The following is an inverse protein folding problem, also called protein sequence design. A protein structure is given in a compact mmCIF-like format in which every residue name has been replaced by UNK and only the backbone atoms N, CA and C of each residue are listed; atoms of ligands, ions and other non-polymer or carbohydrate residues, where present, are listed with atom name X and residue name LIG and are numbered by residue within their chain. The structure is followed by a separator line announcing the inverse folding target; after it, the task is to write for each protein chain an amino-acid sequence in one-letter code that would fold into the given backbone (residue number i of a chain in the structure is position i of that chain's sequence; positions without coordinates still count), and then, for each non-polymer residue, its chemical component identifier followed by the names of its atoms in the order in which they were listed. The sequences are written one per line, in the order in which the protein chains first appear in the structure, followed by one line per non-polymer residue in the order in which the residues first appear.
data_IF_454416213693
#
_entry.id   IF_454416213693
#
_cell.length_a   1.000
_cell.length_b   1.000
_cell.length_c   1.000
_cell.angle_alpha   90.00
_cell.angle_beta   90.00
_cell.angle_gamma   90.00
#
_symmetry.space_group_name_H-M   'P 1'
#
loop_
_entity.id
_entity.type
_entity.pdbx_description
1 polymer ?
#
# COMPACT_ATOMS: atom_id res chain seq x y z
N UNK A 1 66.72 -12.62 -4.34
CA UNK A 1 66.72 -13.12 -3.00
C UNK A 1 65.65 -13.60 -2.34
N UNK A 2 66.09 -15.14 -2.41
CA UNK A 2 65.33 -15.94 -1.64
C UNK A 2 65.27 -15.50 -0.09
N UNK A 3 63.61 -16.14 0.19
CA UNK A 3 63.22 -17.19 1.30
C UNK A 3 61.81 -17.34 1.38
N UNK A 4 61.69 -18.37 1.13
CA UNK A 4 61.30 -19.37 2.24
C UNK A 4 59.77 -19.39 3.19
N UNK A 5 59.26 -20.13 2.13
CA UNK A 5 57.88 -21.47 2.79
C UNK A 5 58.27 -21.60 4.03
N UNK A 6 56.90 -21.40 5.30
CA UNK A 6 56.49 -22.44 6.31
C UNK A 6 55.62 -22.88 6.36
N UNK A 7 54.77 -24.41 6.12
CA UNK A 7 53.90 -25.22 6.02
C UNK A 7 53.76 -24.97 7.38
N UNK A 8 52.41 -25.23 7.77
CA UNK A 8 52.17 -25.88 8.79
C UNK A 8 51.55 -26.90 9.06
N UNK A 9 51.45 -28.00 9.44
CA UNK A 9 51.05 -29.25 9.64
C UNK A 9 49.63 -29.43 10.47
N UNK A 10 49.02 -29.74 9.54
CA UNK A 10 47.38 -30.27 10.17
C UNK A 10 47.63 -31.52 11.12
N UNK A 11 47.14 -31.38 12.21
CA UNK A 11 47.10 -32.92 12.94
C UNK A 11 45.40 -33.48 12.75
N UNK A 12 45.68 -34.80 12.71
CA UNK A 12 44.63 -35.22 12.72
C UNK A 12 43.47 -35.46 14.17
N UNK A 13 42.16 -34.92 13.48
CA UNK A 13 40.81 -34.64 14.98
C UNK A 13 40.62 -36.53 14.92
N UNK A 14 40.96 -36.69 15.96
CA UNK A 14 39.69 -38.29 16.50
C UNK A 14 38.75 -38.28 16.42
N UNK A 15 37.83 -39.30 15.84
CA UNK A 15 36.32 -39.27 16.03
C UNK A 15 35.93 -39.53 17.72
N UNK A 16 34.47 -39.14 17.70
CA UNK A 16 34.36 -39.39 19.11
C UNK A 16 34.07 -40.87 19.54
N UNK A 17 33.69 -41.46 20.46
CA UNK A 17 33.37 -42.39 21.24
C UNK A 17 31.99 -42.80 20.75
N UNK A 18 31.56 -43.43 19.89
CA UNK A 18 29.84 -44.14 20.03
C UNK A 18 29.93 -44.66 21.17
N UNK A 19 28.59 -44.56 21.20
CA UNK A 19 27.73 -45.08 22.54
C UNK A 19 26.64 -46.11 22.41
N UNK A 20 26.77 -46.95 22.72
CA UNK A 20 26.16 -47.95 22.56
C UNK A 20 24.55 -47.79 23.11
N UNK A 21 23.46 -48.67 22.51
CA UNK A 21 22.05 -48.38 23.25
C UNK A 21 21.82 -48.96 24.45
N UNK A 22 21.22 -48.01 24.93
CA UNK A 22 20.23 -48.25 26.19
C UNK A 22 19.16 -48.94 25.80
N UNK A 23 19.03 -50.03 26.73
CA UNK A 23 17.93 -50.57 27.03
C UNK A 23 16.63 -50.00 27.31
N UNK A 24 15.36 -49.63 26.61
CA UNK A 24 14.58 -49.24 26.80
C UNK A 24 13.63 -49.93 28.24
N UNK A 25 13.28 -49.30 28.99
CA UNK A 25 12.42 -50.23 29.91
C UNK A 25 11.17 -49.92 30.06
N UNK A 26 10.54 -50.76 29.32
CA UNK A 26 8.75 -50.78 28.76
C UNK A 26 8.30 -50.04 30.44
N UNK A 27 7.57 -49.12 30.84
CA UNK A 27 6.75 -48.72 32.12
C UNK A 27 5.54 -48.89 31.10
N UNK A 28 4.44 -50.14 31.60
CA UNK A 28 2.95 -50.03 31.03
C UNK A 28 2.62 -48.63 31.85
N UNK A 29 2.14 -47.09 31.71
CA UNK A 29 1.16 -46.73 31.98
C UNK A 29 0.16 -46.20 31.07
N UNK A 30 -0.73 -46.79 31.92
CA UNK A 30 -2.14 -47.32 31.55
C UNK A 30 -2.61 -45.27 31.95
N UNK A 31 -2.69 -44.85 31.08
CA UNK A 31 -2.93 -43.30 30.53
C UNK A 31 -4.30 -43.11 30.00
N UNK A 32 -5.31 -43.42 30.96
CA UNK A 32 -6.51 -42.89 30.61
C UNK A 32 -6.63 -41.56 30.07
N UNK A 33 -6.91 -41.02 29.02
CA UNK A 33 -6.91 -40.20 28.39
C UNK A 33 -8.04 -39.57 28.50
N UNK A 34 -8.65 -38.35 29.30
CA UNK A 34 -9.97 -37.75 29.60
C UNK A 34 -10.10 -37.73 28.19
N UNK A 35 -11.47 -37.92 27.39
CA UNK A 35 -12.10 -37.08 26.62
C UNK A 35 -12.66 -35.75 26.53
N UNK A 36 -11.42 -35.09 26.46
CA UNK A 36 -12.24 -33.76 26.88
C UNK A 36 -12.71 -33.34 24.99
N UNK A 37 -13.63 -33.52 25.15
CA UNK A 37 -15.08 -33.26 23.89
C UNK A 37 -14.20 -31.36 23.56
N UNK A 38 -13.95 -31.47 22.23
CA UNK A 38 -13.07 -30.35 22.04
C UNK A 38 -14.36 -29.54 21.35
N UNK A 39 -15.04 -29.17 21.89
CA UNK A 39 -16.49 -27.99 21.15
C UNK A 39 -15.67 -27.28 20.74
N UNK A 40 -15.53 -26.98 19.39
CA UNK A 40 -14.86 -26.10 18.19
C UNK A 40 -16.22 -25.62 18.21
N UNK A 41 -15.93 -24.04 18.24
CA UNK A 41 -17.10 -23.39 17.89
C UNK A 41 -17.08 -23.63 16.20
N UNK A 42 -18.70 -23.54 16.11
CA UNK A 42 -18.77 -23.51 14.61
C UNK A 42 -18.24 -22.60 14.02
N UNK A 43 -17.80 -22.98 12.58
CA UNK A 43 -16.73 -22.24 11.89
C UNK A 43 -17.92 -20.66 11.40
N UNK A 44 -19.25 -20.90 11.32
CA UNK A 44 -19.76 -20.04 10.39
C UNK A 44 -20.47 -18.89 11.55
N UNK A 45 -20.01 -19.10 12.79
CA UNK A 45 -20.33 -17.73 13.90
C UNK A 45 -19.39 -16.80 13.74
N UNK A 46 -18.01 -17.55 13.30
CA UNK A 46 -16.65 -15.98 13.13
C UNK A 46 -16.64 -15.53 12.21
N UNK A 47 -17.51 -16.03 11.20
CA UNK A 47 -17.55 -14.97 9.69
C UNK A 47 -18.52 -14.15 9.55
N UNK A 48 -19.99 -14.60 9.95
CA UNK A 48 -20.85 -13.46 10.71
C UNK A 48 -20.68 -12.63 11.02
N UNK A 49 -19.78 -12.77 12.27
CA UNK A 49 -19.24 -11.27 13.22
C UNK A 49 -18.18 -10.69 12.49
N UNK A 50 -17.83 -11.16 11.97
CA UNK A 50 -16.52 -10.60 10.71
C UNK A 50 -16.79 -9.60 9.75
N UNK A 51 -18.38 -9.93 8.82
CA UNK A 51 -18.73 -9.41 7.83
C UNK A 51 -19.40 -8.36 8.84
N UNK A 52 -19.89 -8.56 9.82
CA UNK A 52 -20.53 -7.30 10.14
C UNK A 52 -20.20 -6.60 11.02
N UNK A 53 -19.28 -6.39 11.46
CA UNK A 53 -18.05 -5.26 11.84
C UNK A 53 -17.28 -4.77 10.68
N UNK A 54 -17.20 -5.43 9.44
CA UNK A 54 -16.72 -4.56 8.42
C UNK A 54 -17.91 -3.73 7.64
N UNK A 55 -19.16 -4.19 7.59
CA UNK A 55 -19.89 -3.20 7.26
C UNK A 55 -20.27 -2.10 8.23
N UNK A 56 -20.82 -2.13 9.07
CA UNK A 56 -20.50 -1.31 10.03
C UNK A 56 -19.50 -0.36 9.62
N UNK A 57 -17.97 -0.40 9.61
CA UNK A 57 -17.23 0.02 9.65
C UNK A 57 -16.92 1.02 8.05
N UNK A 58 -17.55 0.29 7.37
CA UNK A 58 -17.80 1.50 5.80
C UNK A 58 -19.12 2.10 6.09
N UNK A 59 -20.13 1.77 6.93
CA UNK A 59 -21.04 2.29 7.21
C UNK A 59 -20.54 3.74 8.06
N UNK A 60 -19.62 3.71 8.85
CA UNK A 60 -18.78 5.01 9.50
C UNK A 60 -18.00 5.48 8.51
N UNK A 61 -17.54 4.96 7.65
CA UNK A 61 -16.48 5.46 6.69
C UNK A 61 -17.32 6.74 5.47
N UNK A 62 -18.84 5.51 4.95
CA UNK A 62 -19.37 6.88 4.25
C UNK A 62 -19.99 7.72 4.98
N UNK A 63 -20.47 8.16 6.55
CA UNK A 63 -20.70 8.95 7.44
C UNK A 63 -20.01 10.02 7.36
N UNK A 64 -18.92 9.51 7.38
CA UNK A 64 -17.51 10.45 7.86
C UNK A 64 -17.28 11.42 6.54
N UNK A 65 -17.05 10.34 4.79
CA UNK A 65 -17.33 11.27 3.78
C UNK A 65 -17.73 12.22 3.74
N UNK A 66 -18.76 11.62 4.20
CA UNK A 66 -20.22 12.79 3.56
C UNK A 66 -20.48 13.84 4.68
N UNK A 67 -20.15 13.99 5.33
CA UNK A 67 -20.81 14.64 7.10
C UNK A 67 -19.34 15.20 7.68
N UNK A 68 -18.31 14.66 7.32
CA UNK A 68 -16.90 14.87 8.57
C UNK A 68 -17.04 13.33 9.67
N UNK A 69 -15.74 14.03 10.50
CA UNK A 69 -15.73 13.20 11.53
C UNK A 69 -16.57 13.70 13.18
N UNK A 70 -17.62 14.25 12.49
CA UNK A 70 -18.32 15.78 14.14
C UNK A 70 -17.38 16.45 14.66
N UNK A 71 -16.03 16.55 14.74
CA UNK A 71 -15.68 17.66 15.14
C UNK A 71 -15.88 18.68 14.14
N UNK A 72 -15.90 20.20 15.61
CA UNK A 72 -16.31 20.92 15.07
C UNK A 72 -14.91 21.93 13.96
N UNK A 73 -15.51 22.15 12.66
CA UNK A 73 -14.81 22.22 11.49
C UNK A 73 -14.16 21.51 11.01
N UNK A 74 -14.64 20.14 11.02
CA UNK A 74 -14.52 18.78 10.11
C UNK A 74 -15.42 18.94 8.45
N UNK A 75 -14.29 18.64 7.57
CA UNK A 75 -14.80 18.92 5.94
C UNK A 75 -15.08 17.31 5.96
N UNK A 76 -16.10 17.52 5.04
CA UNK A 76 -16.66 16.22 4.65
C UNK A 76 -15.57 15.69 3.15
N UNK A 77 -14.73 14.30 3.38
CA UNK A 77 -13.91 14.17 1.75
C UNK A 77 -14.97 14.26 0.52
N UNK A 78 -15.97 14.72 0.51
CA UNK A 78 -17.02 14.43 -0.62
C UNK A 78 -17.01 16.18 -1.01
N UNK A 79 -16.27 17.24 -0.11
CA UNK A 79 -16.63 18.55 -0.60
C UNK A 79 -15.31 18.86 -1.95
N UNK A 80 -14.49 18.16 -1.56
CA UNK A 80 -13.32 18.01 -2.79
C UNK A 80 -12.66 16.45 -3.45
N UNK A 81 -13.65 15.51 -3.12
CA UNK A 81 -13.09 14.50 -4.14
C UNK A 81 -14.39 14.22 -4.00
N UNK A 82 -15.24 14.79 -4.60
CA UNK A 82 -17.29 14.43 -4.88
C UNK A 82 -17.95 13.27 -4.29
N UNK A 83 -18.34 12.98 -4.31
CA UNK A 83 -19.72 11.94 -3.67
C UNK A 83 -19.05 10.70 -3.93
N UNK A 84 -18.90 10.98 -5.61
CA UNK A 84 -18.06 9.12 -5.99
C UNK A 84 -17.04 9.35 -6.02
N UNK A 85 -16.29 10.06 -4.87
CA UNK A 85 -14.71 9.88 -4.41
C UNK A 85 -14.11 9.90 -6.29
N UNK A 86 -14.57 11.02 -7.24
CA UNK A 86 -13.71 10.79 -8.51
C UNK A 86 -12.77 12.07 -8.10
N UNK A 87 -13.01 13.06 -7.43
CA UNK A 87 -11.85 14.25 -7.09
C UNK A 87 -12.29 15.06 -8.27
N UNK A 88 -11.19 16.21 -8.71
CA UNK A 88 -11.32 17.31 -9.46
C UNK A 88 -10.00 17.05 -10.13
N UNK A 89 -9.84 16.69 -11.41
CA UNK A 89 -8.82 16.31 -12.16
C UNK A 89 -8.08 17.85 -12.88
N UNK A 90 -9.17 18.51 -13.16
CA UNK A 90 -8.32 19.97 -13.06
C UNK A 90 -7.93 20.86 -12.27
N UNK A 91 -7.57 20.73 -11.28
CA UNK A 91 -6.96 21.14 -10.01
C UNK A 91 -6.38 20.41 -9.42
N UNK A 92 -5.75 19.25 -9.88
CA UNK A 92 -5.35 17.65 -8.90
C UNK A 92 -5.95 17.43 -7.91
N UNK A 93 -7.19 17.82 -7.61
CA UNK A 93 -7.98 16.79 -6.69
C UNK A 93 -7.96 15.25 -7.33
N UNK A 94 -7.17 14.39 -6.56
CA UNK A 94 -7.39 12.74 -6.34
C UNK A 94 -8.48 12.46 -6.39
N UNK A 95 -9.05 11.29 -7.45
CA UNK A 95 -9.68 10.56 -7.75
C UNK A 95 -9.13 9.42 -6.54
N UNK A 96 -9.92 9.02 -5.57
CA UNK A 96 -10.12 8.19 -4.27
C UNK A 96 -10.25 6.59 -4.10
N UNK A 97 -11.50 6.61 -4.94
CA UNK A 97 -12.62 5.92 -5.25
C UNK A 97 -11.68 4.51 -5.99
N UNK A 98 -12.17 3.45 -5.36
CA UNK A 98 -11.49 2.02 -6.07
C UNK A 98 -9.76 1.81 -5.47
N UNK A 99 -9.61 3.23 -4.84
CA UNK A 99 -7.89 3.01 -4.48
C UNK A 99 -7.78 1.60 -3.34
N UNK A 100 -6.98 1.16 -3.24
CA UNK A 100 -6.94 0.16 -1.52
C UNK A 100 -7.09 1.00 -0.67
N UNK A 101 -7.42 0.25 0.54
CA UNK A 101 -7.46 0.92 2.01
C UNK A 101 -6.36 1.25 2.30
N UNK A 102 -5.32 0.21 2.26
CA UNK A 102 -3.86 0.32 2.67
C UNK A 102 -2.93 1.67 2.42
N UNK A 103 -3.83 2.15 1.12
CA UNK A 103 -2.99 2.75 -0.08
C UNK A 103 -3.47 4.09 0.97
N UNK A 104 -4.65 4.33 1.22
CA UNK A 104 -5.59 5.64 1.58
C UNK A 104 -5.23 5.88 3.03
N UNK A 105 -5.30 4.49 3.55
CA UNK A 105 -4.77 4.72 5.35
C UNK A 105 -3.64 5.58 5.13
N UNK A 106 -2.32 4.74 4.53
CA UNK A 106 -1.30 5.19 4.32
C UNK A 106 -1.14 6.80 4.20
N UNK A 107 -1.61 7.16 3.34
CA UNK A 107 -1.52 8.58 2.45
C UNK A 107 -2.14 9.42 3.55
N UNK A 108 -3.26 9.17 4.22
CA UNK A 108 -3.68 9.66 5.10
C UNK A 108 -2.87 10.31 6.61
N UNK A 109 -2.73 8.95 6.70
CA UNK A 109 -1.30 9.10 8.03
C UNK A 109 -0.06 9.47 7.27
N UNK A 110 0.05 9.65 6.04
CA UNK A 110 1.68 10.39 5.98
C UNK A 110 1.03 12.01 5.96
N UNK A 111 0.54 12.41 5.65
CA UNK A 111 -0.44 13.61 6.07
C UNK A 111 -0.21 14.42 7.34
N UNK A 112 -0.80 13.45 8.51
CA UNK A 112 -0.95 13.57 9.77
C UNK A 112 0.50 13.49 10.65
N UNK A 113 1.46 12.91 9.91
CA UNK A 113 2.59 12.75 10.43
C UNK A 113 3.76 13.72 9.74
N UNK A 114 3.42 14.54 8.35
CA UNK A 114 4.73 15.12 7.52
C UNK A 114 5.19 15.14 6.85
N UNK A 115 4.92 13.44 6.40
CA UNK A 115 5.87 12.58 5.90
C UNK A 115 5.66 12.80 4.36
N UNK A 116 4.32 13.66 3.88
CA UNK A 116 3.78 13.94 3.11
C UNK A 116 2.47 15.27 2.81
N UNK A 117 3.98 16.49 2.46
CA UNK A 117 3.29 17.51 2.52
C UNK A 117 1.64 17.52 1.54
N UNK A 118 0.47 18.31 2.17
CA UNK A 118 -0.28 18.67 2.18
C UNK A 118 -1.25 19.53 2.35
N UNK A 119 -1.07 20.80 2.51
CA UNK A 119 -1.61 22.08 3.46
C UNK A 119 -2.84 21.70 3.45
N UNK A 120 -3.96 21.91 2.27
CA UNK A 120 -5.29 21.61 2.31
C UNK A 120 -5.31 20.24 3.17
N UNK A 121 -5.54 18.60 2.78
CA UNK A 121 -5.54 18.16 3.69
C UNK A 121 -5.04 17.95 4.96
N UNK A 122 -3.78 18.52 5.85
CA UNK A 122 -3.73 18.48 6.93
C UNK A 122 -4.70 18.93 7.73
N UNK A 123 -4.91 20.29 7.28
CA UNK A 123 -6.51 20.51 7.91
C UNK A 123 -7.23 19.99 8.08
N UNK A 124 -7.92 19.00 7.13
CA UNK A 124 -9.04 18.13 7.20
C UNK A 124 -9.09 17.12 8.14
N UNK A 125 -7.90 16.69 7.68
CA UNK A 125 -7.76 15.34 8.66
C UNK A 125 -6.75 15.55 9.82
N UNK A 126 -6.56 16.43 10.83
CA UNK A 126 -5.50 16.63 12.12
C UNK A 126 -6.70 15.78 12.78
N UNK A 127 -7.60 16.02 13.32
CA UNK A 127 -8.11 15.10 13.81
C UNK A 127 -8.88 14.28 13.85
N UNK A 128 -8.36 13.25 12.49
CA UNK A 128 -9.46 12.47 12.52
C UNK A 128 -8.07 11.22 13.51
N UNK A 129 -9.25 10.27 14.34
CA UNK A 129 -8.88 9.07 15.01
C UNK A 129 -8.22 8.37 13.69
N UNK A 130 -7.14 7.29 14.51
CA UNK A 130 -6.59 5.99 13.67
C UNK A 130 -8.45 5.48 13.07
N UNK A 131 -9.12 4.87 13.57
CA UNK A 131 -10.60 3.99 13.10
C UNK A 131 -10.96 5.25 11.85
N UNK A 132 -11.47 6.18 12.19
CA UNK A 132 -12.20 7.55 11.71
C UNK A 132 -11.30 7.15 10.07
N UNK A 133 -9.84 7.12 10.18
CA UNK A 133 -9.46 7.04 8.88
C UNK A 133 -9.05 5.29 8.31
N UNK A 134 -9.23 4.37 8.71
CA UNK A 134 -9.56 3.00 8.76
C UNK A 134 -10.69 3.15 7.65
N UNK A 135 -11.85 3.50 8.75
CA UNK A 135 -13.14 3.63 8.33
C UNK A 135 -13.31 4.71 6.61
N UNK A 136 -13.11 5.61 6.49
CA UNK A 136 -12.96 6.27 5.84
C UNK A 136 -12.01 5.27 4.09
N UNK A 137 -10.92 5.15 4.44
CA UNK A 137 -10.06 4.13 3.48
C UNK A 137 -10.72 2.63 3.39
N UNK A 138 -11.77 2.18 4.02
CA UNK A 138 -12.20 1.09 3.81
C UNK A 138 -13.39 1.26 2.80
N UNK A 139 -14.08 2.53 2.94
CA UNK A 139 -15.36 2.93 2.25
C UNK A 139 -14.95 3.06 0.91
N UNK A 140 -14.14 4.43 0.45
CA UNK A 140 -13.54 4.22 -0.65
C UNK A 140 -13.16 3.28 -1.33
N UNK A 141 -12.58 2.28 -0.90
CA UNK A 141 -11.94 1.21 -1.81
C UNK A 141 -13.29 0.06 -1.60
N UNK A 142 -14.21 0.33 -1.65
CA UNK A 142 -15.43 -0.41 -2.25
C UNK A 142 -16.06 0.82 -2.92
N UNK A 143 -16.07 1.87 -3.18
CA UNK A 143 -16.70 2.80 -4.46
C UNK A 143 -16.00 2.69 -5.32
N UNK A 144 -17.00 2.86 -6.13
CA UNK A 144 -17.06 2.19 -8.08
C UNK A 144 -16.42 3.16 -8.78
N UNK A 145 -15.19 2.66 -9.28
CA UNK A 145 -13.95 3.66 -9.93
C UNK A 145 -14.95 4.85 -10.59
N UNK A 146 -14.55 6.18 -10.68
CA UNK A 146 -15.30 6.42 -11.86
C UNK A 146 -14.31 7.23 -12.82
N UNK A 147 -14.64 7.14 -14.22
CA UNK A 147 -13.85 7.54 -15.63
C UNK A 147 -13.86 8.78 -15.35
N UNK A 148 -12.41 9.77 -15.40
CA UNK A 148 -12.41 10.89 -14.94
C UNK A 148 -11.59 11.89 -16.20
N UNK A 149 -11.20 11.33 -17.26
CA UNK A 149 -10.72 12.36 -18.24
C UNK A 149 -10.93 12.47 -19.47
N UNK A 150 -11.14 13.39 -19.86
CA UNK A 150 -11.67 13.75 -21.17
C UNK A 150 -10.06 13.61 -22.08
N UNK A 151 -10.15 12.87 -23.44
CA UNK A 151 -9.18 12.47 -24.01
C UNK A 151 -8.81 13.84 -24.61
N UNK A 152 -9.45 15.28 -24.72
CA UNK A 152 -8.74 16.33 -25.38
C UNK A 152 -7.53 16.81 -24.57
N UNK A 153 -7.83 16.49 -23.45
CA UNK A 153 -6.67 17.49 -22.55
C UNK A 153 -5.46 16.93 -22.71
N UNK A 154 -5.09 15.84 -24.10
CA UNK A 154 -3.67 14.94 -23.65
C UNK A 154 -3.09 15.20 -25.01
N UNK A 155 -1.82 16.02 -24.86
CA UNK A 155 -1.11 16.00 -26.37
C UNK A 155 -0.51 14.88 -26.75
N UNK A 156 -0.57 14.50 -27.88
CA UNK A 156 -0.53 12.82 -28.58
C UNK A 156 0.70 12.87 -28.67
N UNK A 157 1.85 14.20 -28.75
CA UNK A 157 3.11 13.72 -28.81
C UNK A 157 3.88 13.10 -27.72
N UNK A 158 3.04 12.81 -26.49
CA UNK A 158 3.79 12.53 -25.12
C UNK A 158 3.41 11.38 -25.23
N UNK A 159 2.17 11.04 -26.16
CA UNK A 159 1.64 9.36 -25.83
C UNK A 159 3.05 8.47 -25.76
N UNK A 160 3.65 8.21 -26.78
CA UNK A 160 4.91 7.22 -27.62
C UNK A 160 5.71 7.10 -26.19
N UNK A 161 6.41 8.61 -25.74
CA UNK A 161 7.63 8.74 -24.99
C UNK A 161 6.84 8.03 -23.45
N UNK A 162 5.67 8.77 -23.31
CA UNK A 162 5.19 8.21 -21.78
C UNK A 162 4.84 6.56 -21.45
N UNK A 163 4.46 5.90 -22.89
CA UNK A 163 4.05 4.57 -23.19
C UNK A 163 5.53 3.82 -22.89
N UNK A 164 6.77 4.41 -23.54
CA UNK A 164 8.02 3.73 -23.69
C UNK A 164 8.72 3.89 -22.10
N UNK A 165 8.64 4.55 -21.59
CA UNK A 165 8.41 4.86 -20.09
C UNK A 165 8.21 4.03 -19.22
N UNK A 166 6.58 3.60 -19.26
CA UNK A 166 5.65 3.20 -18.49
C UNK A 166 5.92 1.64 -18.53
N UNK A 167 6.36 1.29 -19.89
CA UNK A 167 6.23 -0.24 -19.87
C UNK A 167 7.44 -0.81 -20.40
N UNK A 168 9.02 0.07 -20.44
CA UNK A 168 10.18 -0.11 -20.72
C UNK A 168 11.49 0.44 -19.87
N UNK A 169 10.83 1.28 -19.11
CA UNK A 169 11.48 2.03 -18.22
C UNK A 169 12.97 2.91 -19.35
N UNK A 170 13.53 3.44 -18.24
CA UNK A 170 15.13 4.33 -19.41
C UNK A 170 16.47 3.89 -17.97
N UNK A 171 16.63 2.50 -18.79
CA UNK A 171 17.75 1.67 -17.93
C UNK A 171 19.06 2.47 -17.93
N UNK A 172 19.34 3.07 -18.88
CA UNK A 172 20.36 4.28 -18.96
C UNK A 172 20.53 5.07 -17.95
N UNK A 173 19.66 5.20 -17.13
CA UNK A 173 19.30 6.31 -15.88
C UNK A 173 18.88 5.57 -14.44
N UNK A 174 19.02 3.96 -14.77
CA UNK A 174 18.63 3.46 -13.43
C UNK A 174 16.87 3.48 -13.32
N UNK A 175 16.11 3.92 -14.37
CA UNK A 175 14.25 3.96 -14.12
C UNK A 175 13.67 3.17 -14.67
N UNK A 176 13.38 2.15 -13.53
CA UNK A 176 12.64 0.83 -14.04
C UNK A 176 11.54 0.65 -14.93
N UNK A 177 10.95 0.10 -15.98
CA UNK A 177 9.50 0.48 -16.35
C UNK A 177 8.50 0.07 -15.11
N UNK A 178 7.95 1.54 -14.88
CA UNK A 178 6.74 1.19 -13.87
C UNK A 178 5.43 0.45 -13.17
N UNK A 179 5.52 0.00 -14.51
CA UNK A 179 4.18 -1.32 -14.74
C UNK A 179 5.23 -2.40 -13.89
N UNK A 180 6.17 -2.44 -13.88
CA UNK A 180 6.96 -3.55 -12.83
C UNK A 180 6.24 -3.43 -11.05
N UNK A 181 6.37 -2.22 -10.78
CA UNK A 181 5.64 -1.91 -9.57
C UNK A 181 4.09 -1.17 -9.41
N UNK A 182 3.54 -0.51 -10.39
CA UNK A 182 2.26 -0.34 -10.27
C UNK A 182 1.39 -1.49 -11.14
N UNK A 183 2.03 -2.13 -11.92
CA UNK A 183 1.02 -3.99 -11.97
C UNK A 183 0.69 -3.08 -13.76
N UNK A 184 0.68 -4.49 -14.53
CA UNK A 184 0.05 -3.87 -15.86
C UNK A 184 -0.90 -2.94 -16.07
N UNK A 185 -0.78 -1.96 -17.16
CA UNK A 185 -1.73 -0.82 -17.04
C UNK A 185 -1.74 0.18 -16.41
N UNK A 186 -0.81 0.10 -15.06
CA UNK A 186 -1.10 0.99 -13.71
C UNK A 186 -1.93 0.25 -12.76
N UNK A 187 -2.73 -1.13 -12.71
CA UNK A 187 -3.97 -1.09 -12.14
C UNK A 187 -3.28 -1.82 -10.62
N UNK A 188 -1.88 -1.40 -10.17
CA UNK A 188 -1.61 -1.91 -9.07
C UNK A 188 -1.19 -2.87 -8.39
N UNK A 189 -0.30 -3.15 -7.54
CA UNK A 189 -0.22 -4.20 -6.97
C UNK A 189 -0.45 -4.50 -5.62
N UNK A 190 -1.93 -4.41 -4.88
CA UNK A 190 -1.71 -4.48 -3.30
C UNK A 190 -1.13 -5.68 -2.29
N UNK A 191 -0.69 -4.92 -1.31
CA UNK A 191 -1.22 -4.02 -0.45
C UNK A 191 -0.38 -2.78 -0.57
N UNK A 192 1.10 -2.55 -1.44
CA UNK A 192 1.84 -1.49 -1.40
C UNK A 192 1.90 -0.55 -2.51
N UNK A 193 1.20 -0.65 -3.62
CA UNK A 193 1.75 -0.08 -5.19
C UNK A 193 0.61 0.43 -5.20
N UNK A 194 -0.23 1.75 -5.62
CA UNK A 194 -0.96 1.91 -5.84
C UNK A 194 -1.63 1.79 -6.76
N UNK A 195 -3.22 2.35 -7.31
CA UNK A 195 -3.52 2.16 -8.42
C UNK A 195 -3.32 3.65 -9.41
N UNK A 196 -2.83 3.44 -10.30
CA UNK A 196 -2.23 5.18 -10.91
C UNK A 196 -3.07 5.14 -12.32
N UNK A 197 -3.72 3.93 -13.18
CA UNK A 197 -4.77 3.92 -14.66
C UNK A 197 -5.61 4.88 -14.02
N UNK A 198 -5.92 5.75 -15.09
CA UNK A 198 -6.89 6.50 -15.48
C UNK A 198 -7.29 7.81 -13.72
N UNK A 199 -6.06 8.22 -13.60
CA UNK A 199 -5.65 8.99 -12.09
C UNK A 199 -5.56 10.33 -12.93
N UNK A 200 -5.98 11.25 -12.36
CA UNK A 200 -5.74 12.64 -12.96
C UNK A 200 -4.60 13.05 -13.57
N UNK A 201 -4.09 13.41 -14.78
CA UNK A 201 -2.78 13.54 -15.10
C UNK A 201 -2.07 14.71 -14.08
N UNK A 202 -2.46 15.94 -13.81
CA UNK A 202 -2.13 16.89 -13.41
C UNK A 202 -2.12 16.16 -11.43
N UNK A 203 -3.07 15.51 -11.05
CA UNK A 203 -2.14 15.35 -9.64
C UNK A 203 -0.64 14.27 -10.10
N UNK A 204 -0.69 13.26 -10.84
CA UNK A 204 0.19 12.49 -11.22
C UNK A 204 1.24 12.99 -11.43
N UNK A 205 1.66 13.86 -12.05
CA UNK A 205 2.53 15.03 -12.20
C UNK A 205 3.08 15.72 -10.70
N UNK A 206 1.94 15.80 -10.29
CA UNK A 206 2.41 16.96 -8.52
C UNK A 206 2.83 15.82 -7.62
N UNK A 207 2.42 14.42 -8.11
CA UNK A 207 2.57 13.54 -6.71
C UNK A 207 4.24 12.99 -7.37
N UNK A 208 4.63 13.03 -8.82
CA UNK A 208 6.38 12.56 -8.71
C UNK A 208 7.45 13.27 -8.98
N UNK A 209 6.57 14.98 -8.99
CA UNK A 209 7.31 16.08 -8.28
C UNK A 209 7.23 16.69 -7.14
N UNK A 210 6.78 16.01 -6.14
CA UNK A 210 6.84 15.89 -4.73
C UNK A 210 7.71 15.04 -4.12
N UNK A 211 7.55 13.68 -5.04
CA UNK A 211 8.78 13.02 -4.65
C UNK A 211 10.38 13.48 -4.95
N UNK A 212 10.17 14.01 -5.88
CA UNK A 212 12.08 14.48 -6.70
C UNK A 212 12.32 15.68 -5.73
N UNK A 213 11.49 16.18 -5.51
CA UNK A 213 11.69 17.75 -4.17
C UNK A 213 11.64 17.01 -2.88
N UNK A 214 11.68 16.05 -2.37
CA UNK A 214 11.45 15.41 -0.79
C UNK A 214 10.21 15.95 -0.02
N UNK A 215 9.18 16.26 -0.73
CA UNK A 215 7.95 16.73 -0.20
C UNK A 215 7.29 15.64 0.30
N UNK A 216 7.60 14.44 -0.74
CA UNK A 216 6.91 13.39 -0.08
C UNK A 216 8.21 12.47 0.63
N UNK A 217 8.10 11.58 2.04
CA UNK A 217 8.81 10.65 2.51
C UNK A 217 8.35 9.62 2.77
N UNK A 218 7.03 9.47 2.01
CA UNK A 218 6.11 8.28 2.92
C UNK A 218 6.02 7.23 1.97
N UNK A 219 7.24 6.98 0.67
CA UNK A 219 7.47 5.95 0.07
C UNK A 219 8.74 4.83 0.80
N UNK A 220 8.28 3.39 0.89
CA UNK A 220 8.55 2.92 1.23
C UNK A 220 9.91 2.55 0.60
N UNK A 221 10.96 2.22 1.01
CA UNK A 221 12.94 2.62 0.84
C UNK A 221 12.96 3.43 -0.20
N UNK A 222 12.21 4.65 -0.20
CA UNK A 222 12.60 5.66 -1.37
C UNK A 222 12.67 5.46 -2.64
N UNK A 223 11.84 4.20 -2.69
CA UNK A 223 11.79 4.18 -3.92
C UNK A 223 11.25 5.32 -4.97
N UNK A 224 9.99 5.27 -4.76
CA UNK A 224 9.66 7.01 -5.48
C UNK A 224 10.30 7.97 -5.65
N UNK A 225 11.12 8.32 -4.76
CA UNK A 225 12.33 9.57 -4.72
C UNK A 225 13.25 8.92 -5.76
N UNK A 226 13.51 8.02 -5.43
CA UNK A 226 14.83 7.34 -6.09
C UNK A 226 14.56 7.58 -7.79
N UNK A 227 13.21 7.30 -8.26
CA UNK A 227 13.07 7.05 -9.36
C UNK A 227 12.32 8.85 -9.56
N UNK A 228 11.66 9.24 -8.99
CA UNK A 228 11.12 10.87 -9.56
C UNK A 228 12.40 11.69 -9.68
N UNK A 229 13.63 12.05 -9.07
CA UNK A 229 14.50 12.67 -8.94
C UNK A 229 15.41 12.22 -10.18
N UNK A 230 15.15 11.36 -11.44
CA UNK A 230 15.73 11.40 -12.13
C UNK A 230 14.86 11.28 -13.35
N UNK A 231 13.42 11.64 -13.33
CA UNK A 231 12.89 12.11 -14.72
C UNK A 231 12.84 13.62 -15.12
N UNK A 232 12.94 13.63 -16.25
CA UNK A 232 12.99 15.18 -16.34
C UNK A 232 11.62 15.60 -16.92
N UNK A 233 11.52 16.83 -16.58
CA UNK A 233 9.82 17.30 -16.85
C UNK A 233 9.05 16.48 -17.98
N UNK A 234 9.65 16.80 -18.99
CA UNK A 234 8.62 16.27 -20.17
C UNK A 234 8.32 14.77 -20.21
N UNK A 235 9.46 14.16 -19.49
CA UNK A 235 9.20 12.79 -19.26
C UNK A 235 7.91 12.22 -18.19
N UNK A 236 7.82 13.53 -17.09
CA UNK A 236 6.68 13.18 -15.83
C UNK A 236 5.61 14.05 -16.86
N UNK A 237 5.06 14.66 -17.62
CA UNK A 237 4.23 15.24 -17.89
C UNK A 237 3.92 14.08 -19.26
N UNK A 238 4.72 13.00 -19.94
CA UNK A 238 4.43 11.77 -20.40
C UNK A 238 4.03 10.90 -19.76
N UNK A 239 4.70 10.04 -18.95
CA UNK A 239 4.16 8.89 -18.12
C UNK A 239 2.77 9.27 -17.64
N UNK A 240 2.55 10.73 -16.75
CA UNK A 240 1.47 11.25 -16.31
C UNK A 240 -0.08 11.49 -16.88
N UNK A 241 0.08 11.52 -18.47
CA UNK A 241 -0.20 11.35 -19.66
C UNK A 241 -0.75 10.45 -19.78
N UNK A 242 0.15 9.05 -20.01
CA UNK A 242 0.34 7.61 -20.03
C UNK A 242 -0.82 7.49 -19.53
N UNK A 243 -0.49 7.07 -18.06
CA UNK A 243 -1.36 6.54 -17.14
C UNK A 243 -3.05 7.60 -17.32
N UNK A 244 -2.79 8.28 -16.97
CA UNK A 244 -4.10 8.96 -17.04
C UNK A 244 -5.01 8.80 -17.87
N UNK A 245 -4.80 8.03 -19.32
CA UNK A 245 -5.20 7.74 -20.53
C UNK A 245 -5.66 6.53 -20.43
N UNK A 246 -5.23 6.00 -19.61
CA UNK A 246 -5.73 4.23 -19.07
C UNK A 246 -7.00 4.18 -18.83
N UNK A 247 -7.78 3.25 -18.63
CA UNK A 247 -9.81 2.73 -18.43
C UNK A 247 -8.59 2.39 -17.01
N UNK A 248 -9.44 3.14 -15.74
CA UNK A 248 -9.33 2.37 -14.30
C UNK A 248 -10.29 1.19 -14.22
N UNK A 249 -9.20 0.38 -13.82
CA UNK A 249 -9.91 -0.71 -13.45
C UNK A 249 -11.32 -1.02 -12.86
N UNK A 250 -12.19 -1.64 -13.06
CA UNK A 250 -13.27 -1.56 -12.16
C UNK A 250 -13.29 -2.27 -11.10
N UNK A 251 -12.77 -2.12 -9.83
CA UNK A 251 -11.95 -2.51 -8.48
C UNK A 251 -13.24 -2.80 -7.72
N UNK A 252 -14.82 -2.63 -7.91
CA UNK A 252 -16.12 -2.90 -7.00
C UNK A 252 -16.34 -3.79 -7.55
N UNK A 253 -15.58 -4.96 -8.29
CA UNK A 253 -16.34 -6.40 -8.70
C UNK A 253 -14.54 -7.07 -8.77
N UNK A 254 -13.48 -6.81 -7.96
CA UNK A 254 -12.59 -7.64 -6.78
C UNK A 254 -12.64 -8.28 -5.94
N UNK A 255 -13.60 -9.35 -5.60
CA UNK A 255 -13.94 -9.32 -4.28
C UNK A 255 -12.53 -10.03 -3.53
N UNK A 256 -11.53 -10.36 -4.48
CA UNK A 256 -10.44 -10.83 -3.44
C UNK A 256 -9.44 -10.22 -3.46
N UNK A 257 -8.58 -9.54 -3.68
CA UNK A 257 -7.79 -8.19 -3.88
C UNK A 257 -8.64 -7.35 -2.24
N UNK A 258 -9.47 -6.84 -2.52
CA UNK A 258 -10.28 -5.95 -0.98
C UNK A 258 -10.63 -7.51 0.05
N UNK A 259 -10.51 -8.55 -0.10
CA UNK A 259 -10.53 -9.42 0.97
C UNK A 259 -10.48 -8.67 2.86
N UNK A 260 -11.30 -9.08 3.16
CA UNK A 260 -11.22 -8.98 4.96
C UNK A 260 -9.28 -9.65 5.19
N UNK A 261 -8.80 -11.03 5.11
CA UNK A 261 -7.75 -11.31 4.87
C UNK A 261 -6.46 -10.65 5.16
N UNK A 262 -6.51 -9.48 3.91
CA UNK A 262 -5.43 -8.50 3.65
C UNK A 262 -5.79 -7.15 4.36
N UNK A 263 -6.74 -7.20 4.54
CA UNK A 263 -6.70 -5.51 5.87
C UNK A 263 -6.41 -6.13 6.79
N UNK A 264 -6.23 -7.35 7.58
CA UNK A 264 -5.82 -7.52 8.82
C UNK A 264 -3.92 -7.61 8.47
N UNK A 265 -3.54 -7.36 7.52
CA UNK A 265 -2.03 -6.92 7.56
C UNK A 265 -1.97 -5.43 7.73
N UNK A 266 -2.62 -4.70 7.70
CA UNK A 266 -2.53 -3.51 8.30
C UNK A 266 -2.17 -4.31 9.90
N UNK A 267 -0.47 -3.93 9.89
CA UNK A 267 -0.43 -4.64 11.36
C UNK A 267 -0.69 -3.63 12.48
N UNK A 268 -1.54 -4.28 13.06
CA UNK A 268 -1.72 -3.56 14.89
C UNK A 268 -0.35 -3.09 15.41
N UNK A 269 0.69 -3.50 15.07
CA UNK A 269 1.63 -3.13 15.48
C UNK A 269 2.65 -1.48 15.34
N UNK A 270 1.59 -1.21 14.16
CA UNK A 270 2.05 0.29 13.77
C UNK A 270 1.72 0.89 14.89
N UNK A 271 0.82 0.41 16.05
CA UNK A 271 -0.01 1.04 17.29
C UNK A 271 1.14 1.26 18.03
N UNK A 272 2.35 0.53 18.13
CA UNK A 272 3.33 0.23 19.57
C UNK A 272 4.98 0.15 19.21
N UNK A 273 5.52 1.60 18.32
CA UNK A 273 6.92 2.46 19.15
C UNK A 273 6.64 3.16 18.16
N UNK A 274 6.82 4.59 19.23
CA UNK A 274 7.28 5.94 19.71
C UNK A 274 8.37 5.51 19.63
N UNK A 275 9.18 5.78 18.26
CA UNK A 275 10.58 5.74 18.13
C UNK A 275 11.23 7.62 18.80
N UNK A 276 11.20 7.80 20.50
CA UNK A 276 11.70 8.91 20.39
C UNK A 276 12.95 8.69 20.10
N UNK A 277 13.03 10.13 18.90
CA UNK A 277 14.33 10.61 18.85
C UNK A 277 14.94 11.41 19.37
N UNK A 278 16.34 11.17 19.80
CA UNK A 278 17.03 12.24 20.77
C UNK A 278 16.90 13.91 20.11
#
# INVERSE_FOLDING_TARGET
MLRLFRRSLRSPLHPPPQRGPRPIRRWQAFLLIPLFLLVLPPAGISRAASDGNREAEIALGHLIAMKGNGFAGSTACAECHRINGGGMPSVGIPRIAGQTATYIYREIRGVQKGTRFSPFMSRVVRNFSKSDIRAVALYYSTVRTPKLHDPSEFDPSLQPLGRRIARRGLWDRNIPACILCHGEDGRGIPPNFPYIAGQSKTYLMQQIKSFAVVDRKDDPEGLMRGIASKLKNREIKAVAQYFASLTPPDYGKIPEQNSPKRLRLIPENLNGKEVNHP
#
